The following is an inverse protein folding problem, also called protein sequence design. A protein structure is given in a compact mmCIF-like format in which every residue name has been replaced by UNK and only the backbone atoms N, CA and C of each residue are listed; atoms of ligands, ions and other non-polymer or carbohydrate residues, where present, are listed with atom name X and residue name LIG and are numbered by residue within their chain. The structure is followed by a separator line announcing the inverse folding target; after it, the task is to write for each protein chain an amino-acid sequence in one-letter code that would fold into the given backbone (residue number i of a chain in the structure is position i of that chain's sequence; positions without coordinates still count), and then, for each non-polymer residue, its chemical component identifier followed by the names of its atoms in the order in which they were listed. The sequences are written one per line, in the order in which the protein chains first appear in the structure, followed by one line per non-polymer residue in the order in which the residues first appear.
data_IF_617113854200
#
_entry.id   IF_617113854200
#
_cell.length_a   1.000
_cell.length_b   1.000
_cell.length_c   1.000
_cell.angle_alpha   90.00
_cell.angle_beta   90.00
_cell.angle_gamma   90.00
#
_symmetry.space_group_name_H-M   'P 1'
#
loop_
_entity.id
_entity.type
_entity.pdbx_description
1 polymer ?
#
# COMPACT_ATOMS: atom_id res chain seq x y z
N UNK A 1 -17.45 3.29 -24.53
CA UNK A 1 -16.20 3.52 -23.63
C UNK A 1 -16.30 2.58 -22.68
N UNK A 2 -14.54 2.35 -22.36
CA UNK A 2 -14.25 1.36 -21.90
C UNK A 2 -14.69 1.84 -20.16
N UNK A 3 -14.89 1.24 -19.81
CA UNK A 3 -14.83 0.90 -17.94
C UNK A 3 -13.56 1.09 -17.69
N UNK A 4 -12.89 2.07 -17.05
CA UNK A 4 -11.66 2.56 -16.68
C UNK A 4 -11.67 1.73 -15.33
N UNK A 5 -11.08 0.25 -14.76
CA UNK A 5 -10.19 -0.52 -13.92
C UNK A 5 -9.82 0.18 -12.99
N UNK A 6 -10.52 0.10 -11.57
CA UNK A 6 -9.80 0.62 -10.54
C UNK A 6 -9.00 -0.60 -9.50
N UNK A 7 -7.32 -0.01 -9.69
CA UNK A 7 -6.37 -1.29 -8.85
C UNK A 7 -6.24 -1.21 -7.44
N UNK A 8 -6.52 -2.20 -6.58
CA UNK A 8 -6.38 -1.83 -5.54
C UNK A 8 -4.97 -2.99 -4.65
N UNK A 9 -4.08 -2.05 -4.38
CA UNK A 9 -2.66 -2.90 -4.16
C UNK A 9 -2.97 -3.66 -2.65
N UNK A 10 -2.06 -4.52 -2.42
CA UNK A 10 -2.00 -4.48 -0.45
C UNK A 10 -0.72 -5.33 -0.50
N UNK A 11 -0.20 -4.84 0.47
CA UNK A 11 1.45 -4.82 0.53
C UNK A 11 1.69 -5.08 1.88
N UNK A 12 1.93 -6.16 2.58
CA UNK A 12 2.13 -7.19 4.20
C UNK A 12 4.05 -6.76 4.05
N UNK A 13 3.44 -6.22 5.51
CA UNK A 13 5.03 -5.20 5.60
C UNK A 13 5.40 -6.02 6.70
N UNK A 14 6.59 -6.24 7.27
CA UNK A 14 7.39 -6.64 8.30
C UNK A 14 8.78 -6.78 8.29
N UNK A 15 9.34 -5.55 9.20
CA UNK A 15 11.07 -5.46 9.08
C UNK A 15 11.05 -4.45 7.86
N UNK A 16 10.33 -3.66 7.40
CA UNK A 16 9.96 -2.66 6.21
C UNK A 16 10.72 -1.39 5.88
N UNK A 17 11.20 -0.38 7.07
CA UNK A 17 11.92 0.65 7.35
C UNK A 17 12.40 1.52 6.57
N UNK A 18 13.15 0.56 5.76
CA UNK A 18 14.19 1.29 4.70
C UNK A 18 13.65 0.98 3.64
N UNK A 19 12.46 0.64 3.06
CA UNK A 19 12.57 0.68 1.51
C UNK A 19 10.97 1.38 1.06
N UNK A 20 10.31 1.47 2.54
CA UNK A 20 8.56 1.49 2.48
C UNK A 20 8.97 3.27 1.49
N UNK A 21 9.48 4.21 1.98
CA UNK A 21 9.33 5.31 1.32
C UNK A 21 10.00 5.39 -0.35
N UNK A 22 10.62 4.80 -0.55
CA UNK A 22 11.35 4.36 -1.90
C UNK A 22 10.25 3.52 -3.14
N UNK A 23 9.18 2.62 -2.25
CA UNK A 23 8.13 1.87 -2.68
C UNK A 23 7.14 3.07 -2.95
N UNK A 24 6.95 3.61 -2.32
CA UNK A 24 5.50 4.67 -2.13
C UNK A 24 5.92 5.85 -3.45
N UNK A 25 7.18 6.19 -3.16
CA UNK A 25 7.74 6.47 -4.59
C UNK A 25 7.59 6.11 -5.71
N UNK A 26 8.19 4.95 -6.37
CA UNK A 26 7.54 3.79 -7.56
C UNK A 26 6.01 3.80 -7.44
N UNK A 27 5.57 3.68 -7.05
CA UNK A 27 3.73 3.75 -7.01
C UNK A 27 3.25 4.70 -7.64
N UNK A 28 3.67 6.12 -6.72
CA UNK A 28 3.00 7.57 -7.10
C UNK A 28 3.60 7.89 -9.02
N UNK A 29 4.78 7.40 -9.42
CA UNK A 29 5.17 7.81 -10.24
C UNK A 29 4.39 6.53 -11.13
N UNK A 30 3.94 5.44 -11.39
CA UNK A 30 3.08 4.11 -12.04
C UNK A 30 2.17 4.90 -12.50
N UNK A 31 1.05 5.65 -11.14
CA UNK A 31 -0.09 5.98 -10.87
C UNK A 31 0.02 7.22 -11.62
N UNK A 32 0.78 8.20 -11.85
CA UNK A 32 0.54 9.66 -12.58
C UNK A 32 1.15 9.17 -13.89
N UNK A 33 2.04 8.15 -14.14
CA UNK A 33 1.90 7.48 -15.85
C UNK A 33 0.99 7.30 -16.55
N UNK A 34 0.06 6.45 -15.71
CA UNK A 34 -1.28 5.48 -15.76
C UNK A 34 -2.22 6.94 -16.33
N UNK A 35 -2.37 7.86 -14.91
CA UNK A 35 -3.21 9.11 -15.36
C UNK A 35 -2.73 9.65 -16.77
N UNK A 36 -1.91 10.30 -16.83
CA UNK A 36 -1.26 10.99 -17.49
C UNK A 36 -1.58 9.96 -19.52
N UNK A 37 -1.73 8.87 -19.30
CA UNK A 37 -1.54 8.30 -20.15
C UNK A 37 -2.86 8.00 -20.84
N UNK A 38 -3.62 7.99 -20.21
CA UNK A 38 -5.83 7.74 -19.91
C UNK A 38 -5.65 6.06 -20.15
N UNK A 39 -4.37 5.46 -19.50
CA UNK A 39 -4.68 3.81 -19.54
C UNK A 39 -6.11 3.55 -19.18
N UNK A 40 -6.57 2.51 -19.22
CA UNK A 40 -7.71 1.71 -19.01
C UNK A 40 -7.75 1.11 -17.77
N UNK A 41 -6.51 1.57 -16.87
CA UNK A 41 -6.40 1.21 -15.70
C UNK A 41 -6.31 2.33 -14.67
N UNK A 42 -6.61 2.28 -13.45
CA UNK A 42 -6.08 3.64 -12.51
C UNK A 42 -5.60 2.69 -11.00
N UNK A 43 -4.30 3.15 -10.66
CA UNK A 43 -4.30 2.92 -9.11
C UNK A 43 -4.81 3.25 -8.42
N UNK A 44 -5.79 2.63 -7.50
CA UNK A 44 -7.28 3.32 -6.92
C UNK A 44 -6.49 3.55 -5.25
N UNK A 45 -6.28 2.48 -4.46
CA UNK A 45 -5.72 2.88 -3.84
C UNK A 45 -4.42 1.96 -3.00
N UNK A 46 -3.53 2.26 -2.47
CA UNK A 46 -2.63 1.14 -1.89
C UNK A 46 -2.87 0.80 -0.47
N UNK A 47 -2.70 -0.14 0.21
CA UNK A 47 -3.43 -1.17 1.70
C UNK A 47 -1.92 -1.29 2.17
N UNK A 48 -0.96 -0.79 3.00
CA UNK A 48 0.02 -1.62 3.70
C UNK A 48 -0.40 -2.08 4.81
N UNK A 49 -0.34 -3.50 5.10
CA UNK A 49 -0.93 -4.15 6.40
C UNK A 49 0.48 -4.62 7.17
N UNK A 50 0.85 -3.62 8.25
CA UNK A 50 1.80 -4.05 8.92
C UNK A 50 1.69 -5.20 9.97
N UNK A 51 2.42 -5.88 9.72
CA UNK A 51 2.30 -7.32 10.55
C UNK A 51 2.79 -7.02 11.98
N UNK A 52 2.43 -6.26 12.62
CA UNK A 52 3.57 -6.06 14.06
C UNK A 52 4.80 -5.52 13.71
N UNK A 53 5.49 -5.10 12.87
CA UNK A 53 6.84 -5.43 12.37
C UNK A 53 7.94 -5.17 13.77
N UNK A 54 9.24 -5.48 13.70
CA UNK A 54 10.33 -4.96 14.92
C UNK A 54 10.68 -4.05 14.35
N UNK A 55 10.49 -3.05 13.75
CA UNK A 55 11.61 -1.83 13.23
C UNK A 55 10.41 -0.53 13.16
N UNK A 56 11.29 0.24 12.83
CA UNK A 56 10.68 1.73 12.44
C UNK A 56 9.57 1.88 11.41
N UNK A 57 8.66 0.65 10.50
CA UNK A 57 8.11 0.44 10.05
C UNK A 57 6.81 1.09 10.26
N UNK A 58 6.66 0.60 11.56
CA UNK A 58 5.00 1.11 11.76
C UNK A 58 4.90 2.93 11.53
N UNK A 59 6.24 3.57 12.14
CA UNK A 59 6.20 5.10 12.30
C UNK A 59 6.29 5.71 11.18
N UNK A 60 6.93 5.04 10.04
CA UNK A 60 7.04 5.41 8.74
C UNK A 60 5.96 5.60 8.00
N UNK A 61 5.25 4.16 8.06
CA UNK A 61 3.95 4.36 7.13
C UNK A 61 2.65 5.10 7.91
N UNK A 62 2.74 5.30 9.60
CA UNK A 62 1.48 6.40 9.70
C UNK A 62 2.10 7.24 9.09
N UNK A 63 3.30 7.72 9.09
CA UNK A 63 3.55 9.32 8.08
C UNK A 63 2.97 9.16 6.63
N UNK A 64 3.50 7.79 5.86
CA UNK A 64 3.13 7.79 4.72
C UNK A 64 1.83 8.00 4.24
N UNK A 65 0.69 7.45 5.32
CA UNK A 65 -0.86 7.55 5.39
C UNK A 65 -1.20 8.71 5.31
N UNK A 66 -0.39 10.06 6.26
CA UNK A 66 -0.97 11.24 6.21
C UNK A 66 -0.44 12.50 5.25
N UNK A 67 0.47 11.87 4.46
CA UNK A 67 1.15 12.65 3.00
C UNK A 67 0.27 12.28 1.95
N UNK A 68 -0.35 10.82 1.83
CA UNK A 68 -0.52 10.35 0.72
C UNK A 68 -2.23 9.93 0.88
N UNK A 69 -3.33 10.63 0.13
CA UNK A 69 -4.44 10.36 0.46
C UNK A 69 -5.03 8.79 0.00
N UNK A 70 -4.41 8.54 -0.93
CA UNK A 70 -4.42 6.96 -1.46
C UNK A 70 -4.07 5.59 -1.02
N UNK A 71 -2.95 6.06 -0.09
CA UNK A 71 -2.74 4.58 0.64
C UNK A 71 -3.41 5.03 1.99
N UNK A 72 -3.40 3.39 2.92
CA UNK A 72 -4.07 3.21 3.68
C UNK A 72 -3.35 2.23 4.44
N UNK A 73 -3.35 2.35 6.00
CA UNK A 73 -2.56 1.41 6.68
C UNK A 73 -3.28 0.56 7.43
N UNK A 74 -3.69 -0.99 7.41
CA UNK A 74 -3.61 -1.80 8.58
C UNK A 74 -2.71 -2.56 9.23
N UNK A 75 -2.95 -1.99 10.91
CA UNK A 75 -1.76 -2.65 11.80
C UNK A 75 -2.15 -3.95 12.24
N UNK A 76 -1.84 -5.25 12.02
CA UNK A 76 -2.00 -6.03 12.67
C UNK A 76 -1.53 -6.12 15.05
N UNK A 77 -2.13 -6.89 15.27
CA UNK A 77 -1.87 -6.82 17.04
C UNK A 77 -1.13 -7.76 17.28
N UNK A 78 -0.16 -8.50 16.29
CA UNK A 78 1.05 -9.18 16.51
C UNK A 78 1.39 -9.85 14.92
N UNK A 79 2.26 -10.55 15.01
CA UNK A 79 2.68 -10.97 13.87
C UNK A 79 2.14 -12.40 13.61
N UNK A 80 0.97 -12.50 12.50
CA UNK A 80 0.67 -13.59 12.34
C UNK A 80 1.50 -14.18 11.04
N UNK A 81 2.52 -13.66 10.46
CA UNK A 81 3.05 -14.12 8.86
C UNK A 81 2.37 -13.03 7.09
N UNK A 82 3.00 -13.36 6.74
CA UNK A 82 2.72 -13.17 5.44
C UNK A 82 0.68 -13.16 4.61
N UNK A 83 0.83 -14.62 4.77
CA UNK A 83 -0.11 -14.97 4.26
C UNK A 83 -1.73 -14.35 4.94
N UNK A 84 -1.80 -14.24 6.35
CA UNK A 84 -2.57 -13.52 7.56
C UNK A 84 -2.72 -12.12 6.62
N UNK A 85 -1.78 -11.58 6.36
CA UNK A 85 -1.42 -10.02 6.44
C UNK A 85 -2.09 -9.87 5.29
N UNK A 86 -1.66 -10.58 3.93
CA UNK A 86 -2.26 -10.26 2.34
C UNK A 86 -3.75 -10.22 2.95
N UNK A 87 -4.33 -11.53 3.46
CA UNK A 87 -5.61 -11.75 3.61
C UNK A 87 -6.21 -10.68 4.12
N UNK A 88 -5.82 -9.91 5.47
CA UNK A 88 -6.58 -8.98 5.98
C UNK A 88 -6.49 -7.80 5.15
N UNK A 89 -5.46 -7.39 4.12
CA UNK A 89 -5.15 -6.27 3.23
C UNK A 89 -6.61 -6.61 2.30
N UNK A 90 -6.88 -7.42 1.65
CA UNK A 90 -7.30 -7.96 0.55
C UNK A 90 -9.19 -7.79 0.99
N UNK A 91 -9.33 -8.48 2.99
CA UNK A 91 -10.60 -8.37 3.28
C UNK A 91 -11.22 -6.92 3.29
N UNK A 92 -10.29 -5.18 3.22
CA UNK A 92 -10.56 -4.37 3.82
C UNK A 92 -9.65 -3.36 2.07
N UNK A 93 -9.94 -4.26 0.90
CA UNK A 93 -9.64 -3.33 -0.51
C UNK A 93 -11.40 -3.21 -0.91
#
# INVERSE_FOLDING_TARGET
MTSIQRLSVVVPVYSGEDHLVDLVSELDVVRKQWEAEEAPIRLGEVIFVDDASIDGSASVLAKIETEHPWIRVITLSRNFGQHPATVAGILHA
#
